data_IF_018410588428
#
_entry.id   IF_018410588428
#
_cell.length_a   1.000
_cell.length_b   1.000
_cell.length_c   1.000
_cell.angle_alpha   90.00
_cell.angle_beta   90.00
_cell.angle_gamma   90.00
#
_symmetry.space_group_name_H-M   'P 1'
#
loop_
_entity.id
_entity.type
_entity.pdbx_description
1 polymer ?
#
# COMPACT_ATOMS: atom_id res chain seq x y z
N UNK A 1 -5.97 -56.49 27.01
CA UNK A 1 -4.39 -56.08 26.75
C UNK A 1 -5.25 -55.07 25.83
N UNK A 2 -5.77 -53.84 26.71
CA UNK A 2 -6.26 -52.32 26.37
C UNK A 2 -5.07 -51.98 25.60
N UNK A 3 -5.49 -50.98 24.24
CA UNK A 3 -4.40 -49.70 23.82
C UNK A 3 -5.37 -48.92 23.71
N UNK A 4 -5.34 -47.75 24.60
CA UNK A 4 -6.07 -46.67 24.87
C UNK A 4 -5.81 -45.62 23.54
N UNK A 5 -6.37 -45.61 22.63
CA UNK A 5 -5.58 -43.90 21.97
C UNK A 5 -6.03 -42.60 22.63
N UNK A 6 -5.18 -42.30 22.85
CA UNK A 6 -5.37 -40.23 23.35
C UNK A 6 -5.61 -39.72 21.77
N UNK A 7 -6.56 -38.82 21.43
CA UNK A 7 -6.20 -38.20 20.67
C UNK A 7 -5.77 -36.77 21.20
N UNK A 8 -4.44 -36.12 20.90
CA UNK A 8 -3.89 -35.11 21.37
C UNK A 8 -4.71 -33.75 21.07
N UNK A 9 -5.17 -33.14 22.23
CA UNK A 9 -5.75 -31.96 21.58
C UNK A 9 -5.00 -30.69 21.37
N UNK A 10 -5.08 -30.72 20.52
CA UNK A 10 -4.23 -29.18 20.28
C UNK A 10 -5.12 -28.25 19.22
N UNK A 11 -5.35 -27.10 20.71
CA UNK A 11 -5.91 -26.18 20.22
C UNK A 11 -6.09 -25.48 18.76
N UNK A 12 -6.53 -25.68 17.71
CA UNK A 12 -6.84 -24.97 16.64
C UNK A 12 -7.24 -23.66 17.03
N UNK A 13 -6.74 -22.74 17.60
CA UNK A 13 -7.11 -21.22 17.45
C UNK A 13 -8.12 -20.83 16.51
N UNK A 14 -9.56 -20.93 16.35
CA UNK A 14 -10.26 -20.72 15.60
C UNK A 14 -10.13 -19.56 14.99
N UNK A 15 -8.97 -19.73 13.48
CA UNK A 15 -8.79 -18.41 12.56
C UNK A 15 -10.14 -18.25 11.67
N UNK A 16 -11.09 -17.78 12.13
CA UNK A 16 -12.49 -17.40 11.10
C UNK A 16 -13.58 -17.20 11.98
N UNK A 17 -13.60 -16.86 13.59
CA UNK A 17 -14.57 -17.17 14.22
C UNK A 17 -15.21 -16.13 14.40
N UNK A 18 -14.28 -14.83 15.15
CA UNK A 18 -14.39 -13.60 15.35
C UNK A 18 -15.35 -12.60 14.53
N UNK A 19 -14.95 -12.85 13.26
CA UNK A 19 -15.57 -12.08 11.72
C UNK A 19 -16.68 -12.51 11.88
N UNK A 20 -17.55 -13.39 11.99
CA UNK A 20 -19.00 -14.10 11.87
C UNK A 20 -19.68 -13.28 12.42
N UNK A 21 -19.19 -12.97 13.63
CA UNK A 21 -20.18 -12.53 14.75
C UNK A 21 -20.38 -10.98 14.36
N UNK A 22 -19.38 -10.42 14.07
CA UNK A 22 -19.73 -8.75 13.70
C UNK A 22 -20.61 -8.70 12.27
N UNK A 23 -20.26 -9.50 11.21
CA UNK A 23 -21.35 -9.47 10.10
C UNK A 23 -22.40 -10.07 10.44
N UNK A 24 -23.09 -10.34 11.34
CA UNK A 24 -24.37 -11.10 12.01
C UNK A 24 -24.84 -10.21 12.44
N UNK A 25 -24.16 -8.94 13.30
CA UNK A 25 -24.56 -7.91 14.31
C UNK A 25 -24.73 -6.49 13.13
N UNK A 26 -23.99 -6.80 12.45
CA UNK A 26 -24.39 -5.49 11.74
C UNK A 26 -25.48 -5.99 10.86
N UNK A 27 -25.68 -6.93 9.79
CA UNK A 27 -26.84 -7.36 9.17
C UNK A 27 -28.33 -7.16 9.76
N UNK A 28 -28.41 -7.48 11.29
CA UNK A 28 -28.92 -7.09 12.12
C UNK A 28 -29.32 -6.32 12.32
N UNK A 29 -28.35 -4.80 12.88
CA UNK A 29 -28.42 -3.07 12.90
C UNK A 29 -29.47 -2.99 11.56
N UNK A 30 -28.63 -3.04 10.45
CA UNK A 30 -29.42 -2.93 9.01
C UNK A 30 -30.77 -3.03 8.79
N UNK A 31 -31.23 -4.50 9.13
CA UNK A 31 -32.63 -4.77 9.32
C UNK A 31 -33.37 -4.15 10.32
N UNK A 32 -32.93 -3.92 11.09
CA UNK A 32 -33.70 -3.27 12.52
C UNK A 32 -34.02 -1.63 11.81
N UNK A 33 -32.82 -1.46 11.50
CA UNK A 33 -33.05 0.10 11.18
C UNK A 33 -34.07 0.18 9.97
N UNK A 34 -34.70 -0.56 9.28
CA UNK A 34 -35.80 -0.58 8.45
C UNK A 34 -34.96 -0.28 6.85
N UNK A 35 -33.86 -0.89 6.78
CA UNK A 35 -33.34 -1.16 5.87
C UNK A 35 -34.03 -2.28 4.40
N UNK A 36 -34.37 -1.79 3.28
CA UNK A 36 -35.23 -2.70 1.98
C UNK A 36 -34.30 -4.18 2.60
N UNK A 37 -34.59 -5.00 1.46
CA UNK A 37 -34.32 -6.05 1.07
C UNK A 37 -33.32 -6.12 0.71
N UNK A 38 -33.32 -5.63 -1.04
CA UNK A 38 -32.33 -5.27 -2.11
C UNK A 38 -31.07 -4.77 -1.44
N UNK A 39 -31.19 -3.56 -0.26
CA UNK A 39 -30.15 -3.08 -0.04
C UNK A 39 -29.38 -4.23 1.15
N UNK A 40 -30.44 -4.94 1.70
CA UNK A 40 -29.52 -5.74 2.77
C UNK A 40 -28.84 -6.46 2.61
N UNK A 41 -29.31 -7.59 1.15
CA UNK A 41 -28.97 -8.56 0.46
C UNK A 41 -27.28 -8.06 -0.55
N UNK A 42 -27.55 -6.63 -0.59
CA UNK A 42 -26.11 -6.12 -1.26
C UNK A 42 -25.34 -5.89 -0.08
N UNK A 43 -26.04 -5.41 1.13
CA UNK A 43 -24.50 -5.49 2.49
C UNK A 43 -24.10 -6.71 2.66
N UNK A 44 -25.29 -7.92 2.42
CA UNK A 44 -24.51 -8.96 2.73
C UNK A 44 -23.55 -9.43 1.54
N UNK A 45 -23.78 -9.12 0.88
CA UNK A 45 -22.62 -9.91 -0.51
C UNK A 45 -21.62 -8.94 -0.09
N UNK A 46 -21.38 -7.32 -0.07
CA UNK A 46 -20.48 -6.69 -0.09
C UNK A 46 -19.54 -7.36 1.39
N UNK A 47 -19.99 -7.73 2.27
CA UNK A 47 -19.75 -7.94 4.04
C UNK A 47 -18.96 -9.53 3.24
N UNK A 48 -19.81 -10.42 3.09
CA UNK A 48 -18.92 -11.59 2.20
C UNK A 48 -17.72 -12.16 1.60
N UNK A 49 -17.62 -10.50 0.69
CA UNK A 49 -16.65 -10.49 -0.41
C UNK A 49 -15.54 -9.91 0.55
N UNK A 50 -15.98 -8.94 1.10
CA UNK A 50 -14.53 -8.45 2.29
C UNK A 50 -14.25 -9.48 2.67
N UNK A 51 -15.22 -10.85 3.33
CA UNK A 51 -14.93 -11.79 4.38
C UNK A 51 -13.86 -12.62 3.77
N UNK A 52 -13.98 -12.82 2.62
CA UNK A 52 -13.51 -13.92 1.53
C UNK A 52 -12.32 -13.49 1.18
N UNK A 53 -11.76 -11.88 1.12
CA UNK A 53 -10.93 -11.34 0.79
C UNK A 53 -9.62 -11.58 2.43
N UNK A 54 -10.53 -10.88 3.01
CA UNK A 54 -9.79 -11.06 4.53
C UNK A 54 -9.06 -12.26 4.99
N UNK A 55 -9.55 -13.04 4.93
CA UNK A 55 -9.48 -14.60 5.41
C UNK A 55 -8.51 -14.81 4.31
N UNK A 56 -8.47 -14.76 2.93
CA UNK A 56 -7.16 -14.97 1.81
C UNK A 56 -5.96 -14.48 1.98
N UNK A 57 -6.29 -13.03 2.66
CA UNK A 57 -5.08 -12.23 2.53
C UNK A 57 -4.15 -13.00 3.83
N UNK A 58 -5.29 -13.11 4.81
CA UNK A 58 -4.63 -13.30 6.14
C UNK A 58 -3.99 -15.06 5.77
N UNK A 59 -4.25 -16.02 5.09
CA UNK A 59 -3.56 -17.09 4.84
C UNK A 59 -2.35 -17.14 4.18
N UNK A 60 -2.45 -16.15 2.72
CA UNK A 60 -1.43 -15.43 2.57
C UNK A 60 -0.30 -15.16 3.28
N UNK A 61 -0.55 -14.28 4.09
CA UNK A 61 0.77 -13.97 5.39
C UNK A 61 1.05 -15.18 5.84
N UNK A 62 0.13 -16.07 6.35
CA UNK A 62 0.28 -17.00 7.71
C UNK A 62 1.17 -18.15 7.19
N UNK A 63 1.16 -18.06 5.95
CA UNK A 63 1.78 -19.23 5.05
C UNK A 63 2.39 -18.68 4.65
N UNK A 64 3.46 -17.76 4.47
CA UNK A 64 4.46 -17.11 3.51
C UNK A 64 4.53 -17.28 2.22
N UNK A 65 3.12 -16.87 1.51
CA UNK A 65 3.15 -16.98 0.53
C UNK A 65 3.81 -15.95 -1.00
N UNK A 66 5.35 -16.11 -0.35
CA UNK A 66 5.45 -14.77 -1.31
C UNK A 66 5.15 -14.35 -2.24
N UNK A 67 4.79 -15.16 -3.38
CA UNK A 67 4.53 -14.75 -5.06
C UNK A 67 2.91 -14.13 -4.72
N UNK A 68 2.55 -14.00 -3.13
CA UNK A 68 1.15 -14.04 -3.60
C UNK A 68 1.05 -12.50 -2.82
N UNK A 69 2.22 -12.19 -1.73
CA UNK A 69 2.16 -10.45 -1.00
C UNK A 69 2.33 -9.47 -2.10
N UNK A 70 2.54 -9.11 -3.21
CA UNK A 70 1.83 -8.28 -3.48
C UNK A 70 0.64 -8.24 -4.24
N UNK A 71 0.19 -9.38 -4.85
CA UNK A 71 -1.19 -9.22 -4.85
C UNK A 71 -1.99 -9.49 -3.33
N UNK A 72 -1.88 -9.72 -2.33
CA UNK A 72 -2.57 -8.84 -1.45
C UNK A 72 -2.55 -7.61 -1.23
N UNK A 73 -1.38 -7.42 -1.12
CA UNK A 73 -1.06 -5.49 -1.03
C UNK A 73 -2.02 -4.61 -2.21
N UNK A 74 -1.99 -5.16 -2.87
CA UNK A 74 -2.62 -4.09 -4.45
C UNK A 74 -3.75 -4.80 -4.14
N UNK A 75 -4.55 -5.34 -3.69
CA UNK A 75 -5.96 -5.76 -3.34
C UNK A 75 -6.71 -4.99 -2.05
N UNK A 76 -5.30 -5.05 -0.60
CA UNK A 76 -6.07 -4.35 0.28
C UNK A 76 -5.74 -2.98 -0.50
N UNK A 77 -5.07 -2.28 -0.58
CA UNK A 77 -5.53 -0.79 -1.24
C UNK A 77 -6.03 -0.28 -2.14
N UNK A 78 -7.07 -1.24 -2.79
CA UNK A 78 -7.77 -0.99 -4.12
C UNK A 78 -9.23 -1.29 -2.92
N UNK A 79 -9.53 -1.97 -1.86
CA UNK A 79 -10.15 -2.29 -1.02
C UNK A 79 -10.83 -0.91 -0.18
N UNK A 80 -9.34 -0.40 0.37
CA UNK A 80 -9.05 0.78 1.24
C UNK A 80 -9.61 2.24 0.32
N UNK A 81 -9.31 1.99 -0.76
CA UNK A 81 -9.84 2.96 -1.86
C UNK A 81 -11.11 3.23 -1.78
N UNK A 82 -12.03 2.35 -2.23
CA UNK A 82 -13.45 1.74 -2.80
C UNK A 82 -14.14 1.68 -1.17
N UNK A 83 -13.63 1.55 -0.12
CA UNK A 83 -13.92 1.94 1.06
C UNK A 83 -14.81 3.23 1.83
N UNK A 84 -13.09 4.12 1.21
CA UNK A 84 -13.06 5.30 1.32
C UNK A 84 -13.00 6.56 0.18
N UNK A 85 -14.34 6.12 -0.98
CA UNK A 85 -14.68 6.23 -1.58
C UNK A 85 -13.12 7.64 -2.65
N UNK A 86 -12.26 6.85 -2.30
CA UNK A 86 -11.17 7.56 -3.01
C UNK A 86 -11.03 7.12 -4.79
N UNK A 87 -10.29 7.76 -5.60
CA UNK A 87 -10.46 6.76 -6.99
C UNK A 87 -9.43 6.11 -6.94
N UNK A 88 -9.70 5.10 -7.73
CA UNK A 88 -8.58 3.79 -8.62
C UNK A 88 -7.53 4.06 -9.23
N UNK A 89 -8.25 5.18 -10.00
CA UNK A 89 -7.47 5.34 -12.12
C UNK A 89 -6.28 5.59 -11.33
N UNK A 90 -5.94 6.73 -10.14
CA UNK A 90 -4.55 7.63 -9.77
C UNK A 90 -3.54 5.79 -9.78
N UNK A 91 -3.91 4.56 -8.99
CA UNK A 91 -3.52 3.76 -8.82
C UNK A 91 -3.27 2.94 -10.13
N UNK A 92 -3.97 2.72 -10.65
CA UNK A 92 -4.01 2.09 -12.15
C UNK A 92 -2.94 2.82 -13.47
N UNK A 93 -3.31 4.23 -13.62
CA UNK A 93 -2.29 5.14 -14.66
C UNK A 93 -0.59 5.05 -13.95
N UNK A 94 -1.07 4.56 -12.52
CA UNK A 94 0.77 4.16 -11.52
C UNK A 94 1.29 2.73 -11.66
N UNK A 95 0.30 2.01 -12.16
CA UNK A 95 0.45 0.44 -12.18
C UNK A 95 0.63 0.24 -14.03
N UNK A 96 0.36 0.36 -14.73
CA UNK A 96 -0.09 0.12 -15.81
C UNK A 96 1.33 0.46 -16.95
N UNK A 97 2.20 1.34 -16.45
CA UNK A 97 3.68 2.01 -17.19
C UNK A 97 4.65 0.98 -16.63
N UNK A 98 4.53 0.65 -15.29
CA UNK A 98 5.40 -0.39 -15.02
C UNK A 98 5.10 -1.94 -15.04
N UNK A 99 4.94 -2.30 -15.28
CA UNK A 99 4.18 -3.74 -15.89
C UNK A 99 4.55 -3.84 -17.24
N UNK A 100 4.49 -2.99 -18.27
CA UNK A 100 4.91 -2.65 -19.73
C UNK A 100 6.34 -2.32 -19.54
N UNK A 101 7.21 -1.75 -18.46
CA UNK A 101 8.96 -1.62 -19.05
C UNK A 101 9.39 -2.77 -18.11
N UNK A 102 8.53 -3.53 -17.72
CA UNK A 102 9.31 -4.85 -16.56
C UNK A 102 9.53 -5.88 -17.32
N UNK A 103 8.88 -5.80 -18.54
CA UNK A 103 9.04 -7.03 -19.65
C UNK A 103 10.57 -6.90 -20.45
N UNK A 104 11.24 -5.79 -19.97
CA UNK A 104 12.30 -5.74 -20.81
C UNK A 104 13.86 -4.98 -19.84
N UNK A 105 13.76 -6.15 -18.99
CA UNK A 105 15.40 -5.59 -18.45
C UNK A 105 16.35 -5.57 -19.01
N UNK A 106 17.29 -4.66 -19.33
CA UNK A 106 18.22 -4.70 -19.88
C UNK A 106 19.40 -5.52 -19.07
N UNK A 107 20.61 -6.16 -19.39
CA UNK A 107 21.15 -6.83 -18.49
C UNK A 107 22.15 -5.86 -18.02
N UNK A 108 22.49 -6.06 -16.14
CA UNK A 108 23.35 -5.00 -15.44
C UNK A 108 22.20 -4.06 -14.72
N UNK A 109 21.00 -4.26 -15.23
CA UNK A 109 19.75 -3.74 -14.02
C UNK A 109 19.05 -4.29 -13.80
N UNK A 110 18.01 -3.90 -13.19
CA UNK A 110 17.20 -4.62 -12.17
C UNK A 110 15.63 -4.01 -12.90
N UNK A 111 15.00 -5.45 -12.60
CA UNK A 111 13.47 -5.22 -12.55
C UNK A 111 12.60 -4.05 -12.71
N UNK A 112 12.98 -3.62 -11.58
CA UNK A 112 12.40 -1.96 -11.10
C UNK A 112 12.76 -0.92 -12.15
N UNK A 113 13.98 -0.83 -12.87
CA UNK A 113 14.73 -0.17 -13.30
C UNK A 113 13.76 0.63 -14.44
N UNK A 114 13.68 1.97 -14.71
CA UNK A 114 13.28 2.76 -15.70
C UNK A 114 14.61 2.42 -16.86
N UNK A 115 13.52 2.37 -17.63
CA UNK A 115 14.27 2.36 -19.27
C UNK A 115 14.91 4.01 -19.38
N UNK A 116 16.40 3.22 -19.74
CA UNK A 116 16.95 5.07 -20.42
C UNK A 116 17.49 5.74 -19.18
N UNK A 117 17.23 5.76 -17.79
CA UNK A 117 17.35 6.38 -16.88
C UNK A 117 18.44 6.05 -16.29
N UNK A 118 18.81 4.88 -15.88
CA UNK A 118 20.05 4.40 -14.73
C UNK A 118 21.29 5.36 -15.86
N UNK A 119 22.25 5.71 -14.64
CA UNK A 119 23.25 6.33 -15.16
C UNK A 119 24.62 5.54 -14.42
N UNK A 120 25.56 5.56 -15.61
CA UNK A 120 27.30 5.13 -15.45
C UNK A 120 27.83 6.58 -14.93
N UNK A 121 28.62 6.75 -14.04
CA UNK A 121 29.23 7.34 -13.20
C UNK A 121 30.38 6.78 -12.50
N UNK A 122 31.59 8.01 -12.22
CA UNK A 122 33.23 7.44 -11.78
C UNK A 122 33.29 8.14 -10.54
N UNK A 123 33.95 7.47 -9.70
CA UNK A 123 34.46 7.78 -8.32
C UNK A 123 35.45 8.52 -9.05
N UNK A 124 36.40 9.53 -7.62
CA UNK A 124 37.06 9.97 -8.07
C UNK A 124 38.52 9.18 -8.21
N UNK A 125 38.98 7.96 -8.50
CA UNK A 125 39.15 7.19 -8.66
C UNK A 125 39.68 6.57 -9.93
N UNK A 126 38.52 7.04 -10.36
CA UNK A 126 38.23 6.55 -11.89
C UNK A 126 37.13 4.95 -12.29
N UNK A 127 36.90 5.03 -11.18
CA UNK A 127 35.89 3.63 -10.90
C UNK A 127 34.87 3.82 -11.32
N UNK A 128 34.02 3.10 -11.99
CA UNK A 128 32.55 3.17 -12.70
C UNK A 128 31.57 2.41 -11.73
N UNK A 129 30.79 3.62 -11.01
CA UNK A 129 29.45 2.74 -10.53
C UNK A 129 28.24 3.21 -11.47
N UNK A 130 27.22 2.44 -11.24
CA UNK A 130 25.63 2.49 -11.79
C UNK A 130 24.67 2.79 -11.21
N UNK A 131 24.60 4.20 -11.21
CA UNK A 131 23.24 4.94 -10.44
C UNK A 131 21.63 4.14 -11.26
N UNK A 132 21.05 3.32 -10.40
CA UNK A 132 19.61 2.60 -10.91
C UNK A 132 18.90 3.75 -10.49
N UNK A 133 18.03 3.82 -11.29
CA UNK A 133 16.92 4.50 -10.78
C UNK A 133 15.47 4.18 -11.84
N UNK A 134 14.31 3.97 -10.30
CA UNK A 134 13.10 3.42 -10.79
C UNK A 134 11.83 4.11 -10.82
N UNK A 135 10.75 3.93 -10.11
CA UNK A 135 10.00 5.00 -10.04
C UNK A 135 9.78 6.17 -9.40
N UNK A 136 9.46 7.44 -9.93
CA UNK A 136 9.51 8.81 -9.04
C UNK A 136 8.16 9.13 -9.35
N UNK A 137 7.63 9.48 -8.00
CA UNK A 137 6.63 10.54 -8.10
C UNK A 137 6.76 11.45 -6.80
N UNK A 138 5.88 12.80 -7.33
CA UNK A 138 6.02 14.15 -6.89
C UNK A 138 4.77 14.67 -6.39
N UNK A 139 4.58 15.45 -5.49
CA UNK A 139 3.50 15.90 -4.69
C UNK A 139 3.94 17.58 -5.08
N UNK A 140 2.44 18.04 -5.88
CA UNK A 140 2.44 19.19 -6.32
C UNK A 140 2.52 20.43 -4.97
N UNK A 141 2.81 21.72 -5.32
CA UNK A 141 2.69 22.77 -4.13
C UNK A 141 1.41 23.45 -4.46
N UNK A 142 0.61 23.36 -3.29
CA UNK A 142 -0.37 23.90 -3.45
C UNK A 142 -0.65 25.31 -3.97
N UNK A 143 -1.21 25.75 -4.88
CA UNK A 143 -0.92 27.59 -5.12
C UNK A 143 -1.17 28.12 -4.24
N UNK A 144 -0.62 29.30 -4.36
CA UNK A 144 -0.36 30.23 -3.20
C UNK A 144 0.41 29.63 -2.19
N UNK A 145 1.63 28.62 -2.23
CA UNK A 145 2.44 28.85 -1.81
C UNK A 145 3.73 29.32 -1.90
N UNK A 146 4.77 29.94 -1.41
CA UNK A 146 5.76 30.53 -1.74
C UNK A 146 7.15 29.85 -1.36
N UNK A 147 7.13 28.81 -1.91
CA UNK A 147 8.26 27.78 -2.15
C UNK A 147 9.26 27.97 -3.61
N UNK A 148 10.50 26.66 -3.73
CA UNK A 148 11.25 27.06 -4.73
C UNK A 148 10.05 25.76 -5.92
N UNK A 149 9.86 26.43 -7.23
CA UNK A 149 8.80 25.80 -7.96
C UNK A 149 8.88 24.28 -7.91
N UNK A 150 7.93 23.48 -8.11
CA UNK A 150 7.36 22.53 -8.13
C UNK A 150 7.63 20.86 -7.73
N UNK A 151 7.90 20.92 -6.45
CA UNK A 151 7.79 20.09 -5.34
C UNK A 151 7.81 20.49 -3.29
N UNK A 152 6.57 19.98 -3.09
CA UNK A 152 6.90 19.58 -1.85
C UNK A 152 7.30 18.44 -1.28
N UNK A 153 7.23 16.88 -2.12
CA UNK A 153 7.69 16.04 -2.01
C UNK A 153 8.07 15.51 -3.15
N UNK A 154 9.03 14.79 -2.96
CA UNK A 154 9.36 13.88 -4.08
C UNK A 154 10.08 12.71 -3.08
N UNK A 155 9.48 11.50 -3.83
CA UNK A 155 10.39 9.98 -3.99
C UNK A 155 10.39 9.17 -5.00
N UNK A 156 11.79 9.27 -5.19
CA UNK A 156 12.64 8.23 -6.06
C UNK A 156 13.28 6.90 -5.66
N UNK A 157 12.23 5.65 -6.37
CA UNK A 157 12.99 3.96 -6.08
C UNK A 157 14.79 4.35 -6.60
N UNK A 158 15.35 4.07 -5.76
CA UNK A 158 17.04 4.29 -6.57
C UNK A 158 17.63 3.09 -6.35
N UNK A 159 18.83 2.65 -6.38
CA UNK A 159 20.07 1.93 -6.21
C UNK A 159 21.41 2.17 -6.49
N UNK A 160 22.33 2.06 -5.63
CA UNK A 160 23.51 2.76 -5.42
C UNK A 160 23.78 0.99 -5.21
N UNK A 161 25.20 0.87 -6.61
CA UNK A 161 25.76 -0.32 -6.71
C UNK A 161 26.62 -0.19 -5.66
N UNK A 162 27.41 0.88 -4.92
CA UNK A 162 28.63 1.35 -3.61
C UNK A 162 27.89 1.27 -2.67
N UNK A 163 26.87 1.16 -2.29
CA UNK A 163 26.38 1.02 -0.89
C UNK A 163 25.20 0.17 -0.27
N UNK A 164 25.20 -1.19 -1.00
CA UNK A 164 24.85 -2.38 -1.55
C UNK A 164 24.19 -2.90 -2.04
N UNK A 165 24.07 -2.17 -3.33
CA UNK A 165 22.73 -2.26 -4.13
C UNK A 165 21.60 -2.54 -3.47
N UNK A 166 21.41 -1.93 -2.61
CA UNK A 166 19.60 -2.72 -2.09
C UNK A 166 18.76 -1.46 -2.76
N UNK A 167 17.65 -1.85 -3.04
CA UNK A 167 16.97 -0.71 -3.48
C UNK A 167 16.15 0.15 -2.17
N UNK A 168 16.58 1.52 -2.25
CA UNK A 168 15.95 2.48 -1.34
C UNK A 168 14.80 3.40 -2.22
N UNK A 169 14.23 4.16 -1.36
CA UNK A 169 13.46 5.21 -1.68
C UNK A 169 14.23 6.40 -1.82
N UNK A 170 14.87 7.43 -2.29
CA UNK A 170 15.02 9.12 -2.31
C UNK A 170 13.80 9.50 -1.95
N UNK A 171 14.08 10.30 -0.48
CA UNK A 171 12.91 10.85 -0.39
C UNK A 171 13.16 12.41 0.32
N UNK A 172 12.37 13.68 -0.63
CA UNK A 172 12.96 15.17 -0.69
C UNK A 172 12.10 15.79 -0.60
N UNK A 173 12.59 17.32 -0.27
CA UNK A 173 11.26 18.86 -0.14
C UNK A 173 12.46 19.23 -0.79
N UNK A 174 12.87 19.66 -2.05
CA UNK A 174 13.45 20.75 -2.70
C UNK A 174 15.22 21.22 -1.55
N UNK A 175 15.33 20.14 -0.63
CA UNK A 175 16.55 20.17 -0.40
C UNK A 175 17.40 18.97 -0.10
N UNK A 176 18.19 18.72 1.12
CA UNK A 176 18.74 17.54 1.41
C UNK A 176 17.71 16.74 2.17
N UNK A 177 17.64 15.30 0.76
CA UNK A 177 16.65 14.37 1.82
C UNK A 177 16.72 13.10 2.17
N UNK A 178 16.59 12.22 1.80
CA UNK A 178 17.06 11.21 3.32
C UNK A 178 17.03 9.95 2.03
N UNK A 179 17.42 9.04 2.25
CA UNK A 179 16.86 7.28 1.84
C UNK A 179 16.82 6.74 2.99
N UNK A 180 15.52 6.34 2.33
CA UNK A 180 14.70 5.01 3.10
C UNK A 180 15.13 3.76 3.01
N UNK A 181 15.30 2.53 3.69
CA UNK A 181 14.80 1.23 3.53
C UNK A 181 13.72 1.14 3.76
N UNK A 182 13.22 -0.08 3.45
CA UNK A 182 11.70 -0.73 3.68
C UNK A 182 11.23 -0.30 4.68
N UNK A 183 11.27 -0.65 5.47
CA UNK A 183 10.99 -0.69 7.31
C UNK A 183 10.85 1.33 7.74
N UNK A 184 12.18 1.80 7.14
CA UNK A 184 11.63 3.43 7.45
C UNK A 184 10.56 3.55 6.16
N UNK A 185 10.65 3.21 4.97
CA UNK A 185 9.72 3.69 4.16
C UNK A 185 8.17 3.17 4.63
N UNK A 186 7.61 2.19 4.98
CA UNK A 186 6.87 1.67 5.78
C UNK A 186 6.31 2.77 7.06
N UNK A 187 7.30 3.01 7.91
CA UNK A 187 7.11 4.09 8.54
C UNK A 187 6.23 5.57 8.02
N UNK A 188 7.47 6.00 7.05
CA UNK A 188 6.81 6.95 6.37
C UNK A 188 5.34 6.72 6.39
N UNK A 189 4.96 6.19 5.61
CA UNK A 189 3.83 5.55 4.95
C UNK A 189 2.84 5.62 5.97
N UNK A 190 2.58 5.45 6.67
CA UNK A 190 2.26 5.15 8.55
C UNK A 190 1.46 6.43 8.87
N UNK A 191 2.85 7.33 9.15
CA UNK A 191 2.62 8.89 9.79
C UNK A 191 2.15 9.64 8.17
N UNK A 192 2.45 9.61 7.06
CA UNK A 192 1.68 10.08 6.37
C UNK A 192 0.13 9.71 5.82
N UNK A 193 -0.57 8.91 6.14
CA UNK A 193 -1.57 8.21 6.02
C UNK A 193 -1.82 9.22 7.73
N UNK A 194 -1.44 8.98 8.53
CA UNK A 194 -1.60 9.79 9.84
C UNK A 194 -2.20 11.34 9.55
N UNK A 195 -1.15 11.65 8.90
CA UNK A 195 -1.11 12.78 8.60
C UNK A 195 -2.58 13.73 7.58
N UNK A 196 -2.60 12.78 6.48
CA UNK A 196 -3.79 12.93 5.49
C UNK A 196 -4.99 12.67 6.47
N UNK A 197 -5.40 11.77 7.00
CA UNK A 197 -6.40 11.55 8.22
C UNK A 197 -6.72 13.21 8.97
N UNK A 198 -6.04 13.82 9.31
CA UNK A 198 -6.10 15.03 10.48
C UNK A 198 -6.33 15.96 9.32
N UNK A 199 -5.77 16.00 8.10
CA UNK A 199 -6.26 17.20 7.16
C UNK A 199 -7.71 16.89 6.70
N UNK A 200 -7.77 15.63 6.36
CA UNK A 200 -9.57 15.46 6.25
C UNK A 200 -10.56 15.46 7.41
N UNK A 201 -10.35 15.58 8.29
CA UNK A 201 -10.66 15.78 9.56
C UNK A 201 -10.77 17.56 10.22
N UNK A 202 -9.92 18.33 9.59
CA UNK A 202 -10.10 19.60 9.27
C UNK A 202 -10.58 20.25 7.99
N UNK A 203 -10.63 19.29 7.43
CA UNK A 203 -11.62 20.02 5.67
C UNK A 203 -13.05 19.43 6.38
N UNK A 204 -13.46 18.56 7.14
CA UNK A 204 -15.20 18.35 7.65
C UNK A 204 -15.48 19.33 8.78
N UNK A 205 -14.40 20.13 9.74
CA UNK A 205 -14.67 21.43 10.51
C UNK A 205 -14.24 22.31 10.15
N UNK A 206 -14.25 22.83 8.66
CA UNK A 206 -13.98 23.90 7.84
C UNK A 206 -15.35 23.47 7.27
N UNK A 207 -16.40 22.49 6.82
CA UNK A 207 -17.29 22.11 5.97
C UNK A 207 -18.85 22.89 7.13
N UNK A 208 -18.02 22.43 8.71
CA UNK A 208 -19.17 22.52 9.70
C UNK A 208 -18.87 24.28 9.95
N UNK A 209 -18.55 24.96 10.18
CA UNK A 209 -17.94 26.36 10.67
C UNK A 209 -18.86 27.13 9.08
N UNK A 210 -18.53 26.88 8.06
CA UNK A 210 -18.95 27.53 6.83
C UNK A 210 -20.46 27.26 6.33
N UNK A 211 -21.19 26.12 7.04
CA UNK A 211 -22.67 26.31 7.20
C UNK A 211 -23.26 26.66 8.50
N UNK A 212 -22.80 27.27 9.27
CA UNK A 212 -23.00 28.25 10.25
C UNK A 212 -23.39 30.07 9.93
#
# INVERSE_FOLDING_TARGET
MTIIAEPQSGTKTNIGQSGGEMYDTVLSALALAGVDSATLQHAHQALATGYVYGVWAQAVNDLGLEELMPVAAINAEVIKRVTSRRPIKPLIDMIEPEHAAQSKTEPGHFPWCRSGTCTTRHFDDGTPYTEHTGRRITMPIPEGMSCRANQLLTAELSALEEFSGAPMVSFTSGGNGVCLEAAELDTVIGNLDTFLDGLRAMRRQLEQEQAQ
#
